data_IF_633148860011
#
_entry.id   IF_633148860011
#
_cell.length_a   1.000
_cell.length_b   1.000
_cell.length_c   1.000
_cell.angle_alpha   90.00
_cell.angle_beta   90.00
_cell.angle_gamma   90.00
#
_symmetry.space_group_name_H-M   'P 1'
#
loop_
_entity.id
_entity.type
_entity.pdbx_description
1 polymer ?
#
# COMPACT_ATOMS: atom_id res chain seq x y z
N UNK A 1 26.82 -26.81 0.19
CA UNK A 1 26.10 -25.89 -0.65
C UNK A 1 25.43 -25.08 -0.67
N UNK A 2 26.39 -23.95 -0.21
CA UNK A 2 25.49 -21.89 0.16
C UNK A 2 24.32 -22.22 -0.60
N UNK A 3 23.54 -21.73 0.04
CA UNK A 3 22.25 -21.61 -0.60
C UNK A 3 22.33 -19.80 -0.28
N UNK A 4 22.38 -19.29 -1.38
CA UNK A 4 22.45 -17.92 -1.36
C UNK A 4 20.49 -17.31 -0.76
N UNK A 5 20.48 -17.06 0.25
CA UNK A 5 18.97 -16.70 0.51
C UNK A 5 18.97 -14.83 -0.05
N UNK A 6 18.15 -14.88 -0.88
CA UNK A 6 17.62 -13.42 -1.75
C UNK A 6 16.67 -13.54 -0.66
N UNK A 7 16.52 -12.34 -0.10
CA UNK A 7 15.56 -11.82 0.65
C UNK A 7 13.85 -11.57 0.21
N UNK A 8 14.17 -11.86 -0.98
CA UNK A 8 12.66 -11.98 -1.90
C UNK A 8 12.80 -12.87 -2.62
N UNK A 9 13.19 -14.09 -2.33
CA UNK A 9 12.29 -15.65 -2.88
C UNK A 9 10.97 -15.35 -2.58
N UNK A 10 9.73 -16.19 -3.87
CA UNK A 10 8.46 -16.13 -3.29
C UNK A 10 8.62 -17.70 -2.29
N UNK A 11 8.34 -17.43 -0.91
CA UNK A 11 8.51 -18.78 -0.51
C UNK A 11 7.14 -19.09 -0.75
N UNK A 12 6.96 -20.51 -0.68
CA UNK A 12 5.97 -21.74 -1.15
C UNK A 12 5.51 -21.47 0.45
N UNK A 13 4.82 -20.88 1.09
CA UNK A 13 4.00 -21.38 2.61
C UNK A 13 3.33 -23.11 2.75
N UNK A 14 4.53 -23.79 2.39
CA UNK A 14 3.86 -25.25 2.79
C UNK A 14 3.14 -25.50 4.01
N UNK A 15 2.91 -25.33 5.20
CA UNK A 15 2.49 -25.13 6.28
C UNK A 15 1.05 -23.96 7.04
N UNK A 16 0.46 -23.97 5.70
CA UNK A 16 -0.37 -23.05 6.28
C UNK A 16 -1.85 -23.92 6.68
N UNK A 17 -2.57 -23.47 7.74
CA UNK A 17 -2.11 -22.22 8.43
C UNK A 17 -1.19 -22.29 9.50
N UNK A 18 -0.09 -21.39 9.91
CA UNK A 18 0.62 -21.25 10.88
C UNK A 18 0.27 -20.13 12.11
N UNK A 19 0.70 -20.42 13.34
CA UNK A 19 0.24 -19.41 14.42
C UNK A 19 0.29 -17.95 14.31
N UNK A 20 1.78 -17.40 13.39
CA UNK A 20 1.60 -16.20 12.91
C UNK A 20 0.70 -15.67 12.10
N UNK A 21 -0.15 -16.60 11.17
CA UNK A 21 -0.93 -16.35 10.21
C UNK A 21 -2.20 -16.23 10.38
N UNK A 22 -2.66 -17.09 11.85
CA UNK A 22 -4.21 -16.64 12.73
C UNK A 22 -3.80 -14.86 13.23
N UNK A 23 -2.52 -14.90 13.87
CA UNK A 23 -2.70 -13.66 14.72
C UNK A 23 -2.77 -12.34 13.39
N UNK A 24 -1.52 -12.51 12.29
CA UNK A 24 -2.00 -11.45 11.06
C UNK A 24 -3.81 -11.36 10.63
N UNK A 25 -4.02 -12.40 10.85
CA UNK A 25 -5.60 -12.31 9.95
C UNK A 25 -6.77 -11.88 11.27
N UNK A 26 -6.38 -11.65 12.22
CA UNK A 26 -7.19 -11.33 13.37
C UNK A 26 -6.52 -9.41 13.55
N UNK A 27 -5.76 -9.66 13.01
CA UNK A 27 -4.70 -7.73 13.39
C UNK A 27 -5.26 -7.45 12.34
N UNK A 28 -5.52 -7.72 10.96
CA UNK A 28 -5.89 -7.31 9.50
C UNK A 28 -7.41 -6.97 10.10
N UNK A 29 -8.25 -8.16 10.56
CA UNK A 29 -9.79 -7.68 10.69
C UNK A 29 -9.90 -6.60 11.46
N UNK A 30 -9.32 -6.31 12.52
CA UNK A 30 -9.70 -4.99 13.13
C UNK A 30 -8.70 -3.97 12.85
N UNK A 31 -7.45 -4.14 12.24
CA UNK A 31 -6.85 -2.92 11.16
C UNK A 31 -7.90 -2.00 10.86
N UNK A 32 -8.82 -3.14 9.47
CA UNK A 32 -9.91 -2.82 8.86
C UNK A 32 -11.22 -1.72 9.42
N UNK A 33 -11.17 -2.62 10.48
CA UNK A 33 -12.95 -2.12 11.33
C UNK A 33 -12.34 -0.64 11.74
N UNK A 34 -10.69 -0.59 12.71
CA UNK A 34 -10.44 0.55 12.66
C UNK A 34 -10.64 1.42 12.02
N UNK A 35 -9.82 1.33 10.96
CA UNK A 35 -9.17 2.31 9.55
C UNK A 35 -10.83 2.89 9.03
N UNK A 36 -11.92 1.52 8.81
CA UNK A 36 -12.98 2.35 8.27
C UNK A 36 -13.66 3.27 9.24
N UNK A 37 -13.48 2.93 10.74
CA UNK A 37 -14.41 3.84 11.46
C UNK A 37 -13.97 5.02 11.53
N UNK A 38 -12.05 5.07 11.93
CA UNK A 38 -11.60 6.26 11.33
C UNK A 38 -11.54 7.21 10.19
N UNK A 39 -11.79 6.73 8.96
CA UNK A 39 -12.21 6.97 7.89
C UNK A 39 -13.35 7.45 7.70
N UNK A 40 -14.43 6.96 8.24
CA UNK A 40 -15.88 7.75 8.40
C UNK A 40 -15.54 8.82 8.99
N UNK A 41 -15.14 8.85 10.36
CA UNK A 41 -15.11 9.81 11.04
C UNK A 41 -14.99 11.20 10.57
N UNK A 42 -13.33 10.86 9.91
CA UNK A 42 -12.72 11.94 9.06
C UNK A 42 -13.11 12.95 7.81
N UNK A 43 -13.99 11.49 7.17
CA UNK A 43 -15.17 12.58 6.03
C UNK A 43 -16.29 13.30 6.81
N UNK A 44 -16.68 13.16 8.28
CA UNK A 44 -17.41 13.71 8.27
C UNK A 44 -17.21 15.13 9.35
N UNK A 45 -15.98 15.37 9.43
CA UNK A 45 -15.12 16.14 9.74
C UNK A 45 -14.96 17.33 8.99
N UNK A 46 -15.49 18.46 9.42
CA UNK A 46 -15.03 19.95 8.05
C UNK A 46 -14.54 20.69 9.27
N UNK A 47 -13.01 20.70 8.32
CA UNK A 47 -12.14 21.66 9.80
C UNK A 47 -11.63 22.97 8.57
N UNK A 48 -11.47 23.82 9.63
CA UNK A 48 -10.55 24.90 8.77
C UNK A 48 -9.52 24.73 8.17
N UNK A 49 -8.64 23.72 8.54
CA UNK A 49 -7.16 23.30 8.33
C UNK A 49 -7.26 22.11 7.15
N UNK A 50 -8.02 22.43 6.16
CA UNK A 50 -7.91 21.44 4.83
C UNK A 50 -7.06 20.06 4.43
N UNK A 51 -5.48 20.77 4.29
CA UNK A 51 -4.65 20.40 3.83
C UNK A 51 -4.19 19.12 5.09
N UNK A 52 -4.01 19.16 5.79
CA UNK A 52 -3.85 18.70 7.59
C UNK A 52 -5.10 17.52 7.25
N UNK A 53 -6.68 17.71 6.98
CA UNK A 53 -7.31 16.65 7.31
C UNK A 53 -7.64 16.19 5.71
N UNK A 54 -7.28 16.54 4.55
CA UNK A 54 -6.90 15.45 3.63
C UNK A 54 -5.75 14.81 3.78
N UNK A 55 -4.57 15.22 4.27
CA UNK A 55 -3.79 14.44 4.12
C UNK A 55 -3.78 13.00 5.17
N UNK A 56 -4.60 13.39 6.65
CA UNK A 56 -4.83 12.48 7.09
C UNK A 56 -5.90 11.20 6.97
N UNK A 57 -7.24 11.70 5.75
CA UNK A 57 -7.77 10.81 5.23
C UNK A 57 -7.15 10.25 4.39
N UNK A 58 -5.78 10.63 3.87
CA UNK A 58 -4.90 9.80 2.37
C UNK A 58 -4.22 8.97 3.27
N UNK A 59 -3.75 9.27 4.61
CA UNK A 59 -3.01 8.02 5.51
C UNK A 59 -4.13 7.32 5.84
N UNK A 60 -5.26 7.19 6.05
CA UNK A 60 -6.16 6.31 6.87
C UNK A 60 -7.06 5.17 5.74
N UNK A 61 -6.77 6.32 4.42
CA UNK A 61 -6.97 5.56 3.04
C UNK A 61 -6.06 4.29 2.89
N UNK A 62 -4.71 5.12 2.74
CA UNK A 62 -3.53 4.12 2.32
C UNK A 62 -3.48 2.57 3.34
N UNK A 63 -3.51 3.45 4.82
CA UNK A 63 -3.27 2.21 5.48
C UNK A 63 -4.30 0.74 5.24
N UNK A 64 -5.93 1.32 5.02
CA UNK A 64 -7.16 0.93 4.51
C UNK A 64 -6.70 -0.51 3.70
N UNK A 65 -6.39 0.31 2.71
CA UNK A 65 -6.04 -0.13 0.74
C UNK A 65 -4.93 -1.19 1.42
N UNK A 66 -3.99 -0.95 2.08
CA UNK A 66 -2.92 -1.92 2.38
C UNK A 66 -3.42 -3.30 3.16
N UNK A 67 -3.85 -2.93 4.09
CA UNK A 67 -4.44 -3.82 4.95
C UNK A 67 -5.39 -4.98 4.36
N UNK A 68 -6.37 -4.18 3.21
CA UNK A 68 -7.35 -5.00 2.24
C UNK A 68 -6.82 -5.88 0.97
N UNK A 69 -5.42 -5.30 0.71
CA UNK A 69 -4.55 -5.95 -0.19
C UNK A 69 -4.41 -7.43 0.79
N UNK A 70 -3.72 -7.33 1.85
CA UNK A 70 -3.03 -8.30 2.42
C UNK A 70 -4.58 -9.56 3.09
N UNK A 71 -4.93 -8.50 3.60
CA UNK A 71 -6.54 -9.74 4.08
C UNK A 71 -7.36 -10.57 2.52
N UNK A 72 -7.15 -9.91 1.51
CA UNK A 72 -7.29 -11.19 0.17
C UNK A 72 -6.23 -11.66 0.14
N UNK A 73 -5.10 -11.59 0.72
CA UNK A 73 -4.14 -12.61 -0.29
C UNK A 73 -4.76 -13.64 0.54
N UNK A 74 -4.46 -12.90 1.80
CA UNK A 74 -5.00 -14.22 3.18
C UNK A 74 -5.78 -15.52 2.94
N UNK A 75 -6.77 -14.40 2.46
CA UNK A 75 -8.36 -15.52 2.38
C UNK A 75 -8.53 -15.78 1.04
N UNK A 76 -7.33 -15.59 -0.18
CA UNK A 76 -7.68 -16.04 -1.45
C UNK A 76 -5.87 -16.22 -1.76
N UNK A 77 -5.12 -17.53 -1.56
CA UNK A 77 -3.75 -17.78 -1.95
C UNK A 77 -3.95 -18.63 -2.88
N UNK A 78 -4.60 -18.31 -3.90
CA UNK A 78 -4.68 -18.93 -5.46
C UNK A 78 -4.28 -18.62 -6.03
N UNK A 79 -3.78 -19.39 -7.15
CA UNK A 79 -3.39 -18.49 -8.37
C UNK A 79 -4.41 -18.55 -9.24
N UNK A 80 -5.06 -16.91 -9.58
CA UNK A 80 -5.85 -16.84 -10.49
C UNK A 80 -5.72 -17.11 -11.87
N UNK A 81 -5.73 -18.35 -12.11
CA UNK A 81 -5.70 -18.96 -13.44
C UNK A 81 -6.80 -18.98 -14.38
N UNK A 82 -6.88 -18.37 -15.70
CA UNK A 82 -7.87 -18.57 -16.74
C UNK A 82 -7.09 -18.59 -18.34
N UNK A 83 -8.30 -18.85 -18.95
CA UNK A 83 -7.59 -19.46 -20.21
C UNK A 83 -7.34 -17.97 -21.51
N UNK A 84 -7.06 -17.03 -20.62
CA UNK A 84 -6.50 -15.66 -21.08
C UNK A 84 -5.12 -15.47 -20.88
N UNK A 85 -3.74 -15.97 -22.14
CA UNK A 85 -2.43 -15.39 -21.82
C UNK A 85 -2.36 -14.01 -21.46
N UNK A 86 -2.85 -13.03 -21.79
CA UNK A 86 -2.86 -11.66 -21.37
C UNK A 86 -3.52 -11.22 -20.18
N UNK A 87 -4.29 -12.00 -19.46
CA UNK A 87 -5.15 -11.82 -18.26
C UNK A 87 -4.07 -12.68 -17.15
N UNK A 88 -3.89 -13.57 -17.31
CA UNK A 88 -2.44 -14.35 -16.66
C UNK A 88 -1.54 -13.82 -16.31
N UNK A 89 -1.16 -13.39 -17.41
CA UNK A 89 0.56 -12.36 -17.75
C UNK A 89 0.05 -11.14 -16.58
N UNK A 90 -0.71 -10.54 -16.91
CA UNK A 90 -1.06 -9.01 -15.69
C UNK A 90 -1.59 -9.60 -14.40
N UNK A 91 -2.39 -10.72 -14.27
CA UNK A 91 -2.46 -11.03 -12.78
C UNK A 91 -1.33 -11.43 -12.28
N UNK A 92 0.03 -12.00 -13.02
CA UNK A 92 1.30 -12.31 -12.46
C UNK A 92 1.61 -11.23 -12.01
N UNK A 93 1.70 -9.72 -12.33
CA UNK A 93 2.84 -9.03 -12.28
C UNK A 93 2.46 -7.88 -10.83
N UNK A 94 0.72 -8.04 -11.03
CA UNK A 94 0.10 -7.33 -10.19
C UNK A 94 0.04 -7.99 -9.02
N UNK A 95 -0.67 -9.38 -8.75
CA UNK A 95 -0.63 -10.12 -7.74
C UNK A 95 0.18 -10.68 -7.10
N UNK A 96 0.97 -11.72 -7.80
CA UNK A 96 1.93 -12.40 -7.20
C UNK A 96 3.59 -11.53 -6.58
N UNK A 97 3.30 -10.28 -7.83
CA UNK A 97 4.56 -9.13 -7.23
C UNK A 97 4.19 -8.63 -6.13
N UNK A 98 2.92 -8.96 -5.25
CA UNK A 98 2.50 -7.99 -4.02
C UNK A 98 2.59 -6.12 -4.71
N UNK A 99 2.16 -5.74 -5.90
CA UNK A 99 2.43 -4.64 -6.73
C UNK A 99 1.86 -3.74 -5.95
N UNK A 100 0.58 -3.76 -5.62
CA UNK A 100 -0.55 -2.57 -5.46
C UNK A 100 -0.09 -2.39 -3.74
N UNK A 101 -0.08 -3.65 -3.11
CA UNK A 101 0.55 -3.40 -1.76
C UNK A 101 1.60 -2.46 -1.60
N UNK A 102 2.78 -3.02 -2.04
CA UNK A 102 3.71 -2.23 -1.77
C UNK A 102 3.44 -0.77 -2.48
N UNK A 103 3.03 -0.14 -3.42
CA UNK A 103 2.27 1.16 -3.54
C UNK A 103 1.59 1.09 -2.90
N UNK A 104 0.83 1.01 -2.26
CA UNK A 104 0.01 1.79 -0.95
C UNK A 104 1.11 1.95 0.49
N UNK A 105 1.70 0.75 0.39
CA UNK A 105 2.92 0.80 1.92
C UNK A 105 3.94 2.39 1.50
N UNK A 106 4.47 2.63 0.27
CA UNK A 106 5.12 3.59 -0.01
C UNK A 106 4.13 4.59 0.06
N UNK A 107 3.12 4.73 -0.43
CA UNK A 107 2.70 5.87 -0.68
C UNK A 107 1.82 6.36 0.83
N UNK A 108 1.82 5.14 1.59
CA UNK A 108 1.26 5.74 3.55
C UNK A 108 2.23 6.67 3.57
N UNK A 109 4.08 6.03 3.46
CA UNK A 109 5.00 6.28 4.02
C UNK A 109 5.11 8.16 3.31
N UNK A 110 5.35 8.33 2.08
CA UNK A 110 5.28 9.44 1.64
C UNK A 110 4.55 10.40 2.11
N UNK A 111 2.90 10.04 2.43
CA UNK A 111 1.85 10.69 3.38
C UNK A 111 2.37 11.14 4.36
N UNK A 112 2.72 10.24 5.62
CA UNK A 112 3.13 10.92 6.60
C UNK A 112 4.18 11.70 6.70
N UNK A 113 5.66 11.05 5.47
CA UNK A 113 6.24 12.43 5.95
C UNK A 113 6.20 13.48 5.85
N UNK A 114 5.55 13.64 4.57
CA UNK A 114 4.53 15.21 3.94
C UNK A 114 3.80 15.80 5.14
N UNK A 115 3.14 15.23 5.58
CA UNK A 115 2.10 15.52 6.89
C UNK A 115 3.11 15.73 7.92
N UNK A 116 3.94 15.18 8.56
CA UNK A 116 5.21 15.67 9.56
C UNK A 116 5.83 17.06 9.00
N UNK A 117 6.24 17.12 7.75
CA UNK A 117 7.07 17.69 7.36
C UNK A 117 6.11 19.63 7.35
N UNK A 118 5.10 19.26 6.86
CA UNK A 118 3.55 20.27 7.08
C UNK A 118 3.58 20.47 8.68
N UNK A 119 3.57 19.83 9.37
CA UNK A 119 3.32 20.12 10.95
C UNK A 119 4.46 20.80 11.81
N UNK A 120 5.74 20.41 11.02
CA UNK A 120 6.44 20.74 11.60
C UNK A 120 7.40 22.06 11.08
N UNK A 121 6.84 22.26 9.92
CA UNK A 121 6.82 24.26 8.97
C UNK A 121 5.83 24.81 10.09
N UNK A 122 4.82 24.24 10.35
CA UNK A 122 3.53 25.42 11.04
C UNK A 122 3.59 25.53 11.93
N UNK A 123 4.32 24.45 13.46
CA UNK A 123 4.92 24.95 14.39
C UNK A 123 6.12 26.03 14.56
N UNK A 124 7.25 25.87 13.35
CA UNK A 124 8.22 26.58 13.55
C UNK A 124 8.21 28.10 12.93
N UNK A 125 7.34 28.10 11.88
CA UNK A 125 7.33 29.09 11.57
C UNK A 125 5.88 30.35 11.98
N UNK A 126 5.60 29.36 13.05
CA UNK A 126 3.88 29.81 13.79
C UNK A 126 2.60 30.06 13.15
N UNK A 127 2.46 29.59 11.48
CA UNK A 127 1.65 29.70 11.01
C UNK A 127 0.53 28.97 10.73
N UNK A 128 0.39 28.38 12.19
CA UNK A 128 -0.83 27.32 12.30
C UNK A 128 -1.93 27.40 12.28
N UNK A 129 -2.76 28.83 11.55
CA UNK A 129 -3.52 29.78 11.27
C UNK A 129 -3.61 29.93 10.08
N UNK A 130 -2.38 30.17 9.65
CA UNK A 130 -2.66 31.20 8.22
C UNK A 130 -2.09 30.49 6.91
N UNK A 131 -1.50 29.18 7.47
CA UNK A 131 -1.29 28.65 5.88
C UNK A 131 -2.59 27.82 5.36
N UNK A 132 -3.25 28.88 4.82
CA UNK A 132 -4.12 27.77 3.85
C UNK A 132 -3.15 27.71 2.68
N UNK A 133 -3.14 26.37 2.49
CA UNK A 133 -2.45 25.99 0.72
C UNK A 133 -3.96 26.13 0.32
N UNK A 134 -3.12 26.26 -0.68
CA UNK A 134 -4.38 26.37 -2.59
C UNK A 134 -4.94 24.82 -2.60
N UNK A 135 -6.48 24.34 -3.07
CA UNK A 135 -6.21 23.39 -3.23
C UNK A 135 -5.95 22.25 -4.38
N UNK A 136 -5.24 23.29 -5.61
CA UNK A 136 -4.22 22.94 -6.19
C UNK A 136 -3.09 22.58 -6.35
N UNK A 137 -2.52 22.44 -4.84
CA UNK A 137 -1.10 22.49 -4.72
C UNK A 137 -1.34 21.19 -3.21
N UNK A 138 -2.64 21.09 -2.98
CA UNK A 138 -3.02 20.12 -2.01
C UNK A 138 -3.01 18.60 -3.74
N UNK A 139 -3.74 19.27 -4.32
CA UNK A 139 -4.28 17.88 -5.48
C UNK A 139 -2.47 17.71 -6.08
N UNK A 140 -2.05 18.69 -6.00
CA UNK A 140 -0.79 18.33 -6.79
C UNK A 140 0.16 17.99 -6.16
N UNK A 141 0.59 17.63 -4.78
CA UNK A 141 1.32 16.84 -3.72
C UNK A 141 0.70 15.63 -3.67
N UNK A 142 -0.87 15.30 -3.45
CA UNK A 142 -1.31 13.76 -3.51
C UNK A 142 -0.71 12.97 -5.14
N UNK A 143 -1.73 14.01 -6.05
CA UNK A 143 -0.96 13.20 -7.61
C UNK A 143 0.54 13.13 -7.16
N UNK A 144 1.55 13.73 -7.28
CA UNK A 144 2.77 13.55 -7.00
C UNK A 144 3.40 12.12 -5.89
N UNK A 145 2.85 12.14 -4.88
CA UNK A 145 3.29 11.06 -3.97
C UNK A 145 2.53 9.68 -4.81
N UNK A 146 1.35 9.94 -5.07
CA UNK A 146 0.78 8.49 -6.18
C UNK A 146 1.68 8.24 -7.15
N UNK A 147 2.69 9.10 -8.01
CA UNK A 147 2.81 8.94 -9.22
C UNK A 147 4.40 8.65 -8.96
N UNK A 148 4.76 9.37 -7.56
CA UNK A 148 5.89 8.53 -7.01
C UNK A 148 6.32 7.33 -6.50
N UNK A 149 5.05 6.87 -5.69
CA UNK A 149 4.98 5.49 -5.16
C UNK A 149 4.73 4.30 -5.92
N UNK A 150 4.21 4.74 -7.28
CA UNK A 150 4.33 3.83 -8.11
C UNK A 150 5.80 3.72 -8.84
N UNK A 151 6.39 4.70 -9.09
CA UNK A 151 7.86 4.65 -9.81
C UNK A 151 8.78 3.90 -9.09
N UNK A 152 8.43 4.33 -7.58
CA UNK A 152 9.25 3.27 -6.61
C UNK A 152 8.82 2.26 -6.34
N UNK A 153 8.00 1.57 -7.05
CA UNK A 153 7.73 0.50 -6.96
C UNK A 153 7.17 -0.65 -8.13
N UNK A 154 8.02 0.29 -9.00
CA UNK A 154 8.28 -0.49 -10.57
C UNK A 154 9.02 -1.88 -10.63
N UNK A 155 10.19 -1.71 -9.96
CA UNK A 155 10.96 -2.57 -9.88
C UNK A 155 10.36 -3.69 -8.97
N UNK A 156 9.52 -3.84 -8.63
CA UNK A 156 8.92 -5.17 -7.70
C UNK A 156 8.39 -6.14 -8.84
N UNK A 157 7.84 -5.64 -10.39
CA UNK A 157 7.45 -5.92 -11.78
C UNK A 157 8.26 -6.95 -11.99
N UNK A 158 9.61 -6.63 -12.31
CA UNK A 158 10.70 -7.14 -12.63
C UNK A 158 11.25 -8.23 -12.10
N UNK A 159 10.87 -8.74 -10.66
CA UNK A 159 11.16 -9.55 -9.88
C UNK A 159 10.42 -11.16 -10.26
N UNK A 160 9.24 -11.08 -10.81
CA UNK A 160 8.09 -12.01 -11.55
C UNK A 160 8.60 -12.12 -12.67
N UNK A 161 8.57 -13.42 -13.35
CA UNK A 161 8.72 -13.82 -14.80
C UNK A 161 7.38 -14.71 -14.88
N UNK A 162 7.02 -14.77 -15.87
CA UNK A 162 5.75 -16.14 -16.84
C UNK A 162 6.72 -16.69 -17.48
N UNK A 163 6.01 -18.01 -17.16
CA UNK A 163 6.39 -19.09 -18.42
C UNK A 163 5.28 -19.01 -18.93
N UNK A 164 4.01 -18.35 -19.58
CA UNK A 164 3.12 -18.15 -19.91
C UNK A 164 1.58 -18.98 -19.63
N UNK A 165 1.73 -19.97 -18.63
CA UNK A 165 0.85 -20.29 -17.74
C UNK A 165 1.00 -20.17 -16.56
N UNK A 166 2.32 -19.72 -15.83
CA UNK A 166 2.30 -19.91 -14.66
C UNK A 166 3.50 -18.86 -14.30
N UNK A 167 3.23 -18.51 -13.03
CA UNK A 167 4.12 -17.66 -12.42
C UNK A 167 5.25 -18.24 -11.86
N UNK A 168 6.43 -17.74 -12.30
CA UNK A 168 7.50 -18.24 -11.58
C UNK A 168 8.36 -17.13 -11.26
N UNK A 169 8.87 -17.27 -9.67
CA UNK A 169 9.88 -16.39 -9.60
C UNK A 169 11.30 -16.12 -10.37
N UNK A 170 11.55 -15.17 -10.88
CA UNK A 170 13.06 -15.20 -11.10
C UNK A 170 14.58 -15.31 -9.99
N UNK A 171 14.66 -16.78 -10.23
CA UNK A 171 15.97 -16.47 -9.65
C UNK A 171 16.95 -15.93 -10.48
N UNK A 172 17.21 -14.71 -9.83
CA UNK A 172 18.72 -14.53 -10.21
C UNK A 172 19.68 -14.59 -8.97
#
# INVERSE_FOLDING_TARGET
MTTDLSFWVCVSNANWPDALDIINLILEVIGISLNVWVLHMLCRLRGKTLTSLTLLRSLTCTALLTLLMNFIEDVYPFPLVTDNYVFNRIACYVWYSRFFYWVFVVMGGLVLTYFTANRAIQIVCKYQFAYSSSQAVELGSVAAIVVFSALLTSPQVIIVQTDGKRCICSEV
#
